data_IF_499389619392
#
_entry.id   IF_499389619392
#
_cell.length_a   1.000
_cell.length_b   1.000
_cell.length_c   1.000
_cell.angle_alpha   90.00
_cell.angle_beta   90.00
_cell.angle_gamma   90.00
#
_symmetry.space_group_name_H-M   'P 1'
#
loop_
_entity.id
_entity.type
_entity.pdbx_description
1 polymer ?
#
# COMPACT_ATOMS: atom_id res chain seq x y z
N UNK A 1 -13.99 59.55 -6.11
CA UNK A 1 -13.39 58.91 -7.03
C UNK A 1 -13.12 57.63 -6.41
N UNK A 2 -14.08 56.48 -7.10
CA UNK A 2 -14.04 55.28 -6.56
C UNK A 2 -12.89 54.29 -6.83
N UNK A 3 -12.14 53.63 -6.39
CA UNK A 3 -10.87 52.70 -6.65
C UNK A 3 -11.71 51.50 -6.70
N UNK A 4 -12.09 50.94 -8.23
CA UNK A 4 -12.48 49.78 -8.24
C UNK A 4 -11.45 49.15 -7.98
N UNK A 5 -11.09 48.17 -7.10
CA UNK A 5 -10.17 46.90 -7.42
C UNK A 5 -10.75 45.97 -8.26
N UNK A 6 -9.77 45.30 -9.09
CA UNK A 6 -10.20 44.37 -10.13
C UNK A 6 -9.03 43.14 -9.35
N UNK A 7 -9.97 42.34 -8.67
CA UNK A 7 -9.58 40.86 -8.04
C UNK A 7 -9.48 39.89 -9.23
N UNK A 8 -8.36 40.01 -9.76
CA UNK A 8 -7.51 38.90 -10.39
C UNK A 8 -7.45 37.87 -9.95
N UNK A 9 -8.81 37.17 -10.62
CA UNK A 9 -8.66 35.34 -9.82
C UNK A 9 -7.73 34.78 -11.10
N UNK A 10 -6.74 34.27 -10.59
CA UNK A 10 -5.68 33.34 -11.09
C UNK A 10 -6.36 32.15 -11.05
N UNK A 11 -6.35 31.07 -12.51
CA UNK A 11 -7.19 29.99 -12.42
C UNK A 11 -5.69 28.81 -11.69
N UNK A 12 -6.47 28.51 -10.62
CA UNK A 12 -5.48 27.17 -10.42
C UNK A 12 -5.58 26.05 -10.68
N UNK A 13 -4.10 26.47 -11.95
CA UNK A 13 -3.97 24.61 -12.58
C UNK A 13 -3.67 23.94 -11.60
N UNK A 14 -5.19 22.96 -11.31
CA UNK A 14 -4.88 21.80 -10.46
C UNK A 14 -3.83 20.64 -11.67
N UNK A 15 -2.35 20.87 -11.18
CA UNK A 15 -1.54 19.88 -12.08
C UNK A 15 -1.77 18.69 -11.69
N UNK A 16 -1.81 17.91 -12.64
CA UNK A 16 -1.93 16.36 -12.21
C UNK A 16 -0.71 15.58 -11.93
N UNK A 17 -0.61 14.60 -10.89
CA UNK A 17 -0.14 14.17 -10.09
C UNK A 17 0.51 13.24 -11.19
N UNK A 18 -0.48 11.95 -11.81
CA UNK A 18 -0.70 11.01 -12.17
C UNK A 18 0.73 11.35 -14.05
N UNK A 19 1.51 10.41 -13.89
CA UNK A 19 2.60 10.96 -15.28
C UNK A 19 1.47 10.63 -16.59
N UNK A 20 1.37 11.39 -17.11
CA UNK A 20 0.78 11.25 -18.43
C UNK A 20 1.52 10.76 -20.01
N UNK A 21 2.65 10.51 -19.33
CA UNK A 21 3.16 10.09 -20.65
C UNK A 21 3.56 8.40 -20.90
N UNK A 22 3.49 7.57 -21.78
CA UNK A 22 3.60 6.21 -21.91
C UNK A 22 4.58 5.90 -20.64
N UNK A 23 4.58 5.00 -20.04
CA UNK A 23 5.39 4.11 -18.74
C UNK A 23 5.67 2.40 -19.35
N UNK A 24 6.46 2.06 -18.88
CA UNK A 24 6.28 0.69 -18.76
C UNK A 24 5.12 0.34 -17.37
N UNK A 25 4.98 -1.26 -17.24
CA UNK A 25 4.55 -1.75 -15.93
C UNK A 25 5.23 -1.81 -14.75
N UNK A 26 4.85 -1.69 -14.08
CA UNK A 26 4.98 -1.26 -12.86
C UNK A 26 5.39 -3.03 -12.14
N UNK A 27 5.91 -3.54 -11.04
CA UNK A 27 5.52 -4.95 -10.75
C UNK A 27 5.05 -4.87 -9.56
N UNK A 28 4.02 -5.54 -9.48
CA UNK A 28 3.51 -6.55 -7.98
C UNK A 28 3.63 -7.75 -7.95
N UNK A 29 4.57 -8.05 -6.92
CA UNK A 29 4.38 -9.41 -6.29
C UNK A 29 3.35 -9.68 -5.13
N UNK A 30 2.72 -10.68 -5.02
CA UNK A 30 2.20 -11.22 -4.62
C UNK A 30 2.56 -12.42 -3.80
N UNK A 31 3.64 -12.52 -2.54
CA UNK A 31 4.12 -13.75 -2.28
C UNK A 31 3.15 -14.41 -1.14
N UNK A 32 2.85 -15.99 -1.31
CA UNK A 32 1.97 -16.54 -0.86
C UNK A 32 3.45 -17.31 0.57
N UNK A 33 2.76 -16.80 1.63
CA UNK A 33 4.19 -17.33 3.17
C UNK A 33 2.89 -18.23 4.01
N UNK A 34 3.68 -18.65 5.02
CA UNK A 34 3.03 -19.06 6.39
C UNK A 34 4.13 -19.39 7.51
N UNK A 35 3.83 -18.57 8.70
CA UNK A 35 4.30 -19.00 9.71
C UNK A 35 4.84 -20.19 10.00
N UNK A 36 4.40 -21.37 9.70
CA UNK A 36 5.42 -23.06 9.44
C UNK A 36 5.49 -22.75 8.58
N UNK A 37 6.13 -22.47 7.41
CA UNK A 37 6.69 -22.73 6.06
C UNK A 37 8.08 -22.22 6.26
N UNK A 38 8.89 -23.55 6.16
CA UNK A 38 10.36 -23.38 6.86
C UNK A 38 11.35 -22.79 5.58
N UNK A 39 10.95 -22.85 4.35
CA UNK A 39 11.34 -22.14 3.20
C UNK A 39 11.05 -20.86 3.20
N UNK A 40 9.80 -20.25 3.54
CA UNK A 40 9.41 -18.66 3.41
C UNK A 40 10.66 -17.59 3.65
N UNK A 41 11.26 -18.05 4.46
CA UNK A 41 12.54 -16.86 4.70
C UNK A 41 13.14 -16.69 3.69
N UNK A 42 13.92 -17.83 2.91
CA UNK A 42 13.78 -17.45 1.73
C UNK A 42 13.14 -16.61 0.80
N UNK A 43 12.29 -16.83 0.26
CA UNK A 43 11.11 -16.33 -0.36
C UNK A 43 11.01 -14.59 0.20
N UNK A 44 10.84 -14.45 0.99
CA UNK A 44 10.79 -12.93 1.95
C UNK A 44 12.19 -12.42 1.44
N UNK A 45 13.44 -13.01 1.69
CA UNK A 45 14.50 -12.24 1.08
C UNK A 45 14.88 -12.10 0.22
N UNK A 46 14.33 -12.58 -1.16
CA UNK A 46 14.52 -12.79 -2.72
C UNK A 46 13.62 -11.67 -2.80
N UNK A 47 12.70 -11.72 -2.96
CA UNK A 47 11.17 -10.47 -2.83
C UNK A 47 11.97 -9.21 -2.32
N UNK A 48 12.34 -8.97 -1.14
CA UNK A 48 12.67 -7.84 -0.45
C UNK A 48 14.11 -7.48 -1.67
N UNK A 49 14.98 -8.34 -2.22
CA UNK A 49 15.90 -8.07 -2.81
C UNK A 49 15.95 -7.57 -3.84
N UNK A 50 14.48 -8.24 -4.76
CA UNK A 50 14.39 -7.69 -5.80
C UNK A 50 13.40 -6.36 -5.50
N UNK A 51 12.58 -5.92 -4.68
CA UNK A 51 12.22 -4.80 -4.11
C UNK A 51 13.27 -3.47 -4.28
N UNK A 52 14.63 -3.77 -3.27
CA UNK A 52 15.63 -2.93 -3.20
C UNK A 52 16.39 -3.04 -4.75
N UNK A 53 16.22 -3.64 -5.35
CA UNK A 53 17.21 -3.26 -6.92
C UNK A 53 16.45 -2.88 -7.40
N UNK A 54 15.12 -2.47 -7.28
CA UNK A 54 13.90 -1.30 -8.51
C UNK A 54 12.96 -0.94 -7.25
N UNK A 55 13.10 -0.48 -6.40
CA UNK A 55 11.99 0.22 -5.68
C UNK A 55 10.78 1.22 -5.99
N UNK A 56 11.13 1.42 -6.91
CA UNK A 56 10.22 2.40 -7.85
C UNK A 56 9.38 1.55 -8.62
N UNK A 57 9.49 0.38 -8.76
CA UNK A 57 9.16 -0.78 -9.82
C UNK A 57 8.29 -1.70 -9.38
N UNK A 58 8.85 -2.43 -8.13
CA UNK A 58 8.51 -3.52 -7.66
C UNK A 58 7.93 -3.43 -6.14
N UNK A 59 6.72 -3.64 -6.04
CA UNK A 59 6.35 -3.76 -4.89
C UNK A 59 5.16 -4.79 -4.29
N UNK A 60 5.33 -5.14 -2.88
CA UNK A 60 5.79 -6.17 -2.41
C UNK A 60 3.95 -6.35 -1.35
N UNK A 61 3.40 -7.99 -1.65
CA UNK A 61 1.83 -7.87 -0.61
C UNK A 61 2.34 -9.50 -0.22
N UNK A 62 2.59 -9.57 0.94
CA UNK A 62 3.00 -10.79 1.66
C UNK A 62 1.58 -11.19 2.48
N UNK A 63 1.25 -12.47 1.80
CA UNK A 63 -0.23 -13.24 2.39
C UNK A 63 0.26 -14.24 2.92
N UNK A 64 -0.41 -14.24 4.32
CA UNK A 64 -0.34 -15.47 4.96
C UNK A 64 -1.89 -16.47 4.71
N UNK A 65 -1.28 -17.42 3.95
CA UNK A 65 -2.40 -18.41 3.47
C UNK A 65 -2.21 -20.22 3.55
N UNK A 66 -3.21 -20.39 3.41
CA UNK A 66 -2.99 -22.15 3.19
C UNK A 66 -2.20 -22.82 4.61
N UNK A 67 -2.08 -24.07 4.80
CA UNK A 67 -1.89 -25.09 5.80
C UNK A 67 -0.83 -24.15 6.91
N UNK A 68 0.51 -23.77 6.30
CA UNK A 68 1.60 -23.34 6.71
C UNK A 68 1.14 -21.93 7.40
N UNK A 69 0.00 -21.46 7.23
CA UNK A 69 -0.24 -20.02 8.15
C UNK A 69 -1.64 -20.11 8.93
N UNK A 70 -1.96 -21.77 9.54
CA UNK A 70 -2.80 -21.77 10.38
C UNK A 70 -2.05 -21.94 11.90
N UNK A 71 -2.15 -20.86 12.69
CA UNK A 71 -1.91 -20.58 14.02
C UNK A 71 -1.94 -21.65 14.69
N UNK A 72 -1.10 -22.14 15.72
CA UNK A 72 -0.86 -22.89 16.87
C UNK A 72 -0.95 -22.21 17.97
N UNK A 73 -1.48 -23.09 19.14
CA UNK A 73 -1.97 -22.17 20.14
C UNK A 73 -1.19 -21.40 20.99
N UNK A 74 -1.11 -20.00 20.87
CA UNK A 74 -0.50 -18.96 21.37
C UNK A 74 0.11 -18.09 20.18
N UNK A 75 0.16 -18.68 18.86
CA UNK A 75 0.79 -17.94 17.48
C UNK A 75 -0.45 -17.07 17.33
N UNK A 76 0.31 -15.74 16.67
CA UNK A 76 -0.54 -14.86 16.11
C UNK A 76 -1.34 -15.67 14.61
N UNK A 77 -2.41 -15.08 14.73
CA UNK A 77 -3.44 -15.20 13.34
C UNK A 77 -2.79 -14.40 12.52
N UNK A 78 -2.12 -14.08 11.28
CA UNK A 78 -1.69 -13.90 10.56
C UNK A 78 -2.45 -13.54 8.85
N UNK A 79 -3.10 -14.38 8.73
CA UNK A 79 -4.33 -14.55 7.52
C UNK A 79 -5.14 -13.77 7.40
N UNK A 80 -5.85 -13.31 6.57
CA UNK A 80 -6.91 -12.21 6.11
C UNK A 80 -8.21 -12.75 5.44
N UNK A 81 -9.29 -12.54 5.37
CA UNK A 81 -10.35 -12.95 4.82
C UNK A 81 -10.11 -13.12 3.27
N UNK A 82 -9.01 -12.23 2.66
CA UNK A 82 -8.55 -12.35 1.48
C UNK A 82 -7.71 -13.42 0.67
N UNK A 83 -7.00 -13.85 1.67
CA UNK A 83 -5.70 -14.10 1.41
C UNK A 83 -6.04 -15.87 0.15
N UNK A 84 -7.24 -16.56 1.29
CA UNK A 84 -7.23 -18.20 0.43
C UNK A 84 -8.33 -17.51 -0.66
N UNK A 85 -8.71 -16.36 -1.08
CA UNK A 85 -9.44 -16.34 -2.51
C UNK A 85 -8.44 -15.75 -3.48
N UNK A 86 -7.56 -14.95 -2.94
CA UNK A 86 -6.76 -14.58 -3.95
C UNK A 86 -5.71 -15.99 -4.54
N UNK A 87 -5.42 -16.77 -3.49
CA UNK A 87 -4.57 -18.21 -3.55
C UNK A 87 -5.03 -19.03 -5.02
N UNK A 88 -6.78 -19.18 -4.45
CA UNK A 88 -7.18 -20.17 -5.24
C UNK A 88 -7.62 -19.62 -6.37
N UNK A 89 -6.65 -18.58 -7.26
CA UNK A 89 -7.05 -18.55 -8.78
C UNK A 89 -5.64 -18.73 -9.51
N UNK A 90 -4.42 -19.11 -8.73
CA UNK A 90 -3.37 -19.32 -8.96
C UNK A 90 -2.51 -20.51 -8.53
N UNK A 91 -3.21 -21.58 -8.37
CA UNK A 91 -3.10 -22.81 -8.38
C UNK A 91 -1.36 -23.48 -7.83
N UNK A 92 -1.41 -23.16 -6.89
CA UNK A 92 -0.20 -23.37 -5.52
C UNK A 92 0.01 -24.58 -5.21
N UNK A 93 1.13 -24.90 -5.54
CA UNK A 93 1.59 -26.48 -5.39
C UNK A 93 2.81 -26.82 -4.25
N UNK A 94 3.22 -26.14 -3.78
CA UNK A 94 4.36 -25.41 -2.76
C UNK A 94 4.56 -23.93 -2.13
N UNK A 95 5.02 -24.13 -0.90
CA UNK A 95 5.52 -22.38 -0.44
C UNK A 95 6.90 -22.63 -0.38
N UNK A 96 7.19 -21.49 -0.44
CA UNK A 96 6.90 -20.17 -0.99
C UNK A 96 6.33 -20.12 -1.87
N UNK A 97 5.21 -19.73 -2.63
CA UNK A 97 4.94 -19.11 -4.00
C UNK A 97 4.86 -17.49 -4.31
N UNK A 98 4.25 -17.08 -5.28
CA UNK A 98 3.88 -16.10 -5.50
C UNK A 98 3.78 -15.76 -6.88
N UNK A 99 3.41 -14.68 -7.55
CA UNK A 99 2.54 -13.97 -8.64
C UNK A 99 3.39 -12.76 -8.73
N UNK A 100 3.22 -12.87 -10.22
CA UNK A 100 4.38 -11.29 -10.82
C UNK A 100 3.14 -11.12 -11.63
N UNK A 101 2.33 -10.00 -11.34
CA UNK A 101 1.20 -9.05 -11.47
C UNK A 101 0.00 -9.96 -12.37
N UNK A 102 0.11 -11.60 -11.38
CA UNK A 102 -0.94 -12.43 -11.84
C UNK A 102 -0.99 -12.55 -13.19
N UNK A 103 0.32 -13.26 -13.82
CA UNK A 103 0.31 -12.86 -15.04
C UNK A 103 0.76 -14.59 -14.91
N UNK A 104 0.46 -15.18 -16.40
CA UNK A 104 0.75 -16.79 -16.40
C UNK A 104 1.98 -16.67 -17.47
N UNK A 105 2.93 -16.90 -16.90
CA UNK A 105 4.44 -17.61 -17.55
C UNK A 105 4.47 -19.33 -17.72
N UNK A 106 3.81 -19.90 -19.14
CA UNK A 106 3.92 -20.79 -19.12
C UNK A 106 4.45 -22.49 -18.57
N UNK A 107 6.27 -21.97 -18.86
CA UNK A 107 7.43 -22.58 -18.09
C UNK A 107 8.28 -22.04 -17.03
N UNK A 108 7.37 -21.04 -15.89
CA UNK A 108 7.78 -20.69 -14.90
C UNK A 108 6.68 -21.02 -13.57
N UNK A 109 5.35 -21.54 -14.16
CA UNK A 109 4.70 -21.58 -12.95
C UNK A 109 4.52 -23.23 -12.33
N UNK A 110 4.05 -23.47 -10.98
CA UNK A 110 4.00 -24.41 -10.35
C UNK A 110 3.22 -25.51 -10.70
N UNK A 111 2.26 -25.10 -11.45
CA UNK A 111 0.38 -25.22 -11.84
C UNK A 111 0.05 -24.79 -13.27
N UNK A 112 -0.97 -24.98 -13.38
CA UNK A 112 -2.00 -24.72 -13.94
C UNK A 112 -2.17 -23.05 -14.59
N UNK A 113 -2.14 -22.38 -13.00
CA UNK A 113 -2.17 -20.89 -12.62
C UNK A 113 -0.56 -20.23 -12.74
N UNK A 114 -1.01 -19.27 -11.95
CA UNK A 114 0.30 -17.69 -12.46
C UNK A 114 0.76 -17.84 -10.76
N UNK A 115 0.57 -19.01 -10.19
CA UNK A 115 2.02 -18.97 -8.96
C UNK A 115 3.08 -19.36 -9.43
N UNK A 116 4.10 -19.48 -9.23
CA UNK A 116 5.56 -19.94 -9.22
C UNK A 116 6.45 -19.77 -8.53
N UNK A 117 7.29 -20.27 -8.34
CA UNK A 117 7.97 -20.70 -7.33
C UNK A 117 9.46 -19.58 -7.16
N UNK A 118 9.94 -19.18 -5.95
CA UNK A 118 10.62 -17.91 -4.98
C UNK A 118 11.93 -17.61 -6.73
N UNK A 119 12.19 -18.75 -7.13
CA UNK A 119 13.47 -18.75 -8.12
C UNK A 119 13.14 -17.98 -9.58
N UNK A 120 12.58 -18.44 -10.00
CA UNK A 120 11.37 -17.16 -11.06
C UNK A 120 11.16 -15.83 -10.84
N UNK A 121 11.10 -15.79 -9.74
CA UNK A 121 10.04 -14.25 -9.60
C UNK A 121 10.99 -12.95 -10.33
N UNK A 122 12.65 -13.13 -10.12
CA UNK A 122 13.33 -11.76 -10.74
C UNK A 122 13.45 -12.04 -12.50
N UNK A 123 13.55 -13.17 -12.74
CA UNK A 123 13.09 -13.40 -14.58
C UNK A 123 11.77 -12.44 -14.63
N UNK A 124 10.68 -13.31 -14.09
CA UNK A 124 9.21 -12.44 -14.60
C UNK A 124 9.27 -11.07 -14.12
N UNK A 125 9.69 -10.75 -13.38
CA UNK A 125 10.22 -9.29 -13.19
C UNK A 125 10.08 -8.27 -14.10
N UNK A 126 11.91 -8.65 -14.24
CA UNK A 126 12.31 -8.26 -15.89
C UNK A 126 11.65 -8.19 -17.03
N UNK A 127 10.83 -9.39 -17.29
CA UNK A 127 10.36 -9.68 -18.07
C UNK A 127 8.95 -8.11 -18.29
N UNK A 128 8.29 -7.86 -17.24
CA UNK A 128 6.98 -7.26 -17.22
C UNK A 128 7.53 -5.93 -16.87
N UNK A 129 8.31 -5.39 -16.25
CA UNK A 129 8.75 -3.84 -16.74
C UNK A 129 9.56 -3.56 -17.84
N UNK A 130 9.55 -4.69 -19.06
CA UNK A 130 10.21 -4.87 -20.15
C UNK A 130 8.35 -3.90 -21.02
N UNK A 131 7.58 -4.46 -20.62
CA UNK A 131 6.01 -4.73 -21.09
C UNK A 131 5.64 -2.94 -20.91
N UNK A 132 4.99 -2.38 -22.54
CA UNK A 132 4.02 -1.17 -21.84
C UNK A 132 3.03 -1.53 -20.78
N UNK A 133 2.77 -0.35 -19.99
CA UNK A 133 1.41 -0.39 -19.50
C UNK A 133 0.60 0.58 -20.23
N UNK A 134 -0.70 0.02 -20.29
CA UNK A 134 -1.76 1.06 -20.97
C UNK A 134 -2.39 2.00 -20.11
N UNK A 135 -2.29 2.30 -18.51
CA UNK A 135 -2.46 3.12 -17.98
C UNK A 135 -1.42 3.00 -16.61
N UNK A 136 -1.28 5.00 -16.95
CA UNK A 136 -0.55 4.87 -15.20
C UNK A 136 -1.40 5.62 -14.03
N UNK A 137 -0.49 5.51 -12.57
CA UNK A 137 -1.70 5.44 -11.68
C UNK A 137 -0.56 6.19 -10.74
N UNK A 138 -1.09 6.93 -10.17
CA UNK A 138 -0.45 8.09 -9.16
C UNK A 138 -1.64 7.86 -7.39
N UNK A 139 -0.96 7.28 -6.28
CA UNK A 139 -1.55 7.48 -5.13
C UNK A 139 -1.05 8.69 -4.15
N UNK A 140 -2.00 8.56 -2.94
CA UNK A 140 -1.45 9.55 -2.03
C UNK A 140 -2.34 9.08 -0.40
N UNK A 141 -1.57 8.34 0.72
CA UNK A 141 -2.27 8.33 1.25
C UNK A 141 -1.95 9.19 2.63
N UNK A 142 -2.92 9.47 3.46
CA UNK A 142 -3.02 10.72 4.62
C UNK A 142 -3.74 10.14 5.80
N UNK A 143 -3.08 10.38 6.71
CA UNK A 143 -3.74 10.00 8.48
C UNK A 143 -3.99 10.95 8.90
N UNK A 144 -5.72 10.51 8.77
CA UNK A 144 -6.70 11.81 10.17
C UNK A 144 -6.54 11.39 10.95
N UNK A 145 -6.28 11.71 11.56
CA UNK A 145 -5.95 11.72 13.60
C UNK A 145 -7.12 11.78 14.44
N UNK A 146 -7.91 12.39 13.84
CA UNK A 146 -9.27 13.41 14.44
C UNK A 146 -9.92 12.40 14.23
N UNK A 147 -10.20 11.85 13.18
CA UNK A 147 -11.20 10.64 12.45
C UNK A 147 -10.75 9.29 12.72
N UNK A 148 -9.15 8.76 13.00
CA UNK A 148 -8.65 8.10 13.19
C UNK A 148 -8.60 7.06 11.84
N UNK A 149 -9.11 7.56 10.39
CA UNK A 149 -9.13 7.00 8.73
C UNK A 149 -7.55 7.30 8.32
N UNK A 150 -7.92 6.47 7.34
CA UNK A 150 -6.49 6.69 6.19
C UNK A 150 -7.31 7.04 4.97
N UNK A 151 -7.30 8.61 4.46
CA UNK A 151 -7.78 8.98 3.13
C UNK A 151 -6.52 8.28 2.14
N UNK A 152 -6.91 7.82 1.00
CA UNK A 152 -6.43 7.58 0.09
C UNK A 152 -6.80 8.39 -1.37
N UNK A 153 -5.55 8.89 -2.09
CA UNK A 153 -6.61 9.57 -3.52
C UNK A 153 -5.46 8.74 -4.45
N UNK A 154 -6.43 8.49 -5.02
CA UNK A 154 -5.84 7.87 -6.78
C UNK A 154 -5.92 8.35 -8.13
N UNK A 155 -4.73 8.97 -8.67
CA UNK A 155 -5.05 9.70 -9.97
C UNK A 155 -4.71 8.06 -11.06
N UNK A 156 -5.43 7.89 -11.96
CA UNK A 156 -5.04 7.24 -12.98
C UNK A 156 -5.30 7.75 -14.58
N UNK A 157 -4.45 7.44 -15.69
CA UNK A 157 -4.43 7.77 -16.41
C UNK A 157 -3.94 7.13 -17.91
N UNK A 158 -5.21 6.42 -18.72
CA UNK A 158 -4.83 6.00 -20.02
C UNK A 158 -4.35 6.51 -20.86
N UNK A 159 -2.93 5.73 -20.74
CA UNK A 159 -2.37 6.25 -22.26
C UNK A 159 -2.30 5.78 -24.07
N UNK A 160 -2.88 4.46 -23.54
CA UNK A 160 -3.39 3.05 -24.67
C UNK A 160 -5.00 3.14 -24.31
N UNK A 161 -5.26 2.48 -25.44
CA UNK A 161 -6.51 2.22 -25.71
C UNK A 161 -6.79 0.73 -24.97
N UNK A 162 -7.77 0.31 -24.27
CA UNK A 162 -7.77 -1.04 -24.18
C UNK A 162 -7.72 -2.12 -25.02
N UNK A 163 -6.64 -3.24 -25.29
CA UNK A 163 -6.32 -4.06 -26.28
C UNK A 163 -7.92 -5.50 -26.35
N UNK A 164 -8.82 -5.89 -25.13
CA UNK A 164 -9.78 -6.23 -24.87
C UNK A 164 -10.95 -5.16 -24.32
N UNK A 165 -11.64 -4.80 -25.13
CA UNK A 165 -12.60 -3.48 -24.38
C UNK A 165 -13.72 -4.06 -23.96
N UNK A 166 -13.84 -5.61 -23.90
CA UNK A 166 -14.89 -6.39 -22.85
C UNK A 166 -14.68 -7.01 -21.64
N UNK A 167 -13.26 -6.68 -21.20
CA UNK A 167 -13.06 -7.41 -19.55
C UNK A 167 -13.17 -5.50 -19.21
N UNK A 168 -13.73 -5.60 -17.64
CA UNK A 168 -13.60 -4.81 -17.20
C UNK A 168 -12.35 -4.29 -16.26
N UNK A 169 -11.62 -2.99 -16.06
CA UNK A 169 -11.07 -2.98 -15.21
C UNK A 169 -11.17 -2.61 -13.54
N UNK A 170 -10.26 -2.90 -13.00
CA UNK A 170 -10.74 -2.76 -11.05
C UNK A 170 -9.58 -2.45 -10.98
N UNK A 171 -9.60 -1.25 -10.30
CA UNK A 171 -8.57 -0.65 -9.39
C UNK A 171 -9.04 -1.15 -7.74
N UNK A 172 -7.67 -1.51 -7.24
CA UNK A 172 -7.38 -2.32 -6.20
C UNK A 172 -6.45 -1.53 -5.07
N UNK A 173 -6.97 -1.79 -3.68
CA UNK A 173 -6.48 -0.80 -2.64
C UNK A 173 -6.40 -1.70 -1.43
N UNK A 174 -4.81 -2.29 -1.75
CA UNK A 174 -4.28 -2.95 -0.28
C UNK A 174 -3.87 -2.44 1.44
N UNK A 175 -4.24 -2.36 2.06
CA UNK A 175 -2.91 -1.97 3.18
C UNK A 175 -2.23 -2.96 3.30
N UNK A 176 -0.74 -2.99 4.08
CA UNK A 176 0.37 -3.64 4.07
C UNK A 176 0.93 -3.30 5.26
N UNK A 177 1.24 -3.63 6.07
CA UNK A 177 2.24 -3.49 7.15
C UNK A 177 3.32 -4.18 7.40
N UNK A 178 4.05 -3.31 7.90
CA UNK A 178 5.68 -3.76 8.12
C UNK A 178 5.90 -3.68 9.65
N UNK A 179 7.13 -4.77 9.72
CA UNK A 179 7.65 -4.82 11.20
C UNK A 179 6.48 -5.21 12.27
N UNK A 180 5.89 -6.34 12.15
CA UNK A 180 5.16 -7.28 12.47
C UNK A 180 5.67 -8.39 13.28
N UNK A 181 6.04 -8.63 14.35
CA UNK A 181 6.80 -9.52 15.13
C UNK A 181 6.07 -10.70 15.13
N UNK A 182 6.38 -11.59 14.69
CA UNK A 182 5.83 -13.14 15.26
C UNK A 182 6.48 -14.28 14.81
N UNK A 183 6.22 -15.44 14.69
CA UNK A 183 7.47 -16.79 14.96
C UNK A 183 7.50 -17.05 13.46
N UNK A 184 8.43 -17.42 12.44
CA UNK A 184 8.83 -18.36 11.47
C UNK A 184 9.49 -19.21 11.75
N UNK A 185 9.26 -20.37 11.37
CA UNK A 185 10.00 -21.15 10.82
C UNK A 185 10.74 -20.84 9.76
N UNK A 186 12.47 -21.44 9.94
CA UNK A 186 13.49 -21.07 9.09
C UNK A 186 14.28 -20.15 9.14
N UNK A 187 13.77 -19.07 9.96
CA UNK A 187 14.07 -17.82 10.05
C UNK A 187 16.06 -17.98 10.12
N UNK A 188 15.88 -18.50 11.00
CA UNK A 188 17.81 -18.89 11.37
C UNK A 188 18.46 -19.04 10.50
N UNK A 189 18.16 -19.82 9.45
CA UNK A 189 19.10 -20.16 8.45
C UNK A 189 18.66 -19.74 6.67
N UNK A 190 17.47 -18.83 6.78
CA UNK A 190 17.57 -18.28 5.43
C UNK A 190 16.95 -16.76 5.40
N UNK A 191 16.88 -16.42 6.48
CA UNK A 191 17.10 -14.65 6.82
C UNK A 191 17.00 -14.49 8.17
N UNK A 192 18.27 -14.66 8.53
CA UNK A 192 18.62 -14.66 10.23
C UNK A 192 18.77 -12.65 10.30
N UNK A 193 18.75 -11.62 9.57
CA UNK A 193 18.93 -10.77 9.65
C UNK A 193 17.39 -9.86 10.23
N UNK A 194 16.02 -10.43 9.69
CA UNK A 194 14.85 -10.06 10.21
C UNK A 194 14.91 -10.70 11.56
N UNK A 195 15.58 -11.39 12.42
CA UNK A 195 15.57 -12.06 13.75
C UNK A 195 15.68 -10.92 14.61
N UNK A 196 14.55 -10.90 15.03
CA UNK A 196 14.51 -9.32 16.30
C UNK A 196 14.02 -10.00 17.71
N UNK A 197 14.63 -9.70 18.84
CA UNK A 197 13.94 -9.99 20.39
C UNK A 197 12.50 -9.87 20.29
N UNK A 198 11.88 -10.98 21.13
CA UNK A 198 11.18 -11.32 21.34
C UNK A 198 10.34 -12.71 21.63
N UNK A 199 9.20 -12.89 22.04
CA UNK A 199 8.79 -14.25 22.59
C UNK A 199 9.06 -15.68 22.06
N UNK A 200 8.81 -15.05 20.48
CA UNK A 200 9.18 -16.83 20.17
C UNK A 200 10.57 -17.26 19.76
N UNK A 201 10.84 -18.33 18.91
CA UNK A 201 12.51 -18.55 19.12
C UNK A 201 12.31 -19.39 17.81
N UNK A 202 12.79 -18.44 16.54
CA UNK A 202 12.83 -17.14 16.63
C UNK A 202 11.89 -16.78 16.70
N UNK A 203 11.75 -15.28 17.05
CA UNK A 203 10.88 -13.97 16.90
C UNK A 203 11.41 -13.40 15.41
N UNK A 204 10.28 -13.41 14.58
CA UNK A 204 10.62 -12.65 13.34
C UNK A 204 10.16 -11.29 13.27
N UNK A 205 10.72 -10.65 12.29
CA UNK A 205 10.36 -9.26 11.69
C UNK A 205 9.48 -9.33 10.21
N UNK A 206 7.95 -9.21 10.41
CA UNK A 206 7.60 -9.69 9.27
C UNK A 206 7.60 -8.26 8.65
N UNK A 207 6.79 -8.37 6.95
CA UNK A 207 7.35 -7.09 6.62
C UNK A 207 6.28 -7.42 5.16
N UNK A 208 5.51 -6.16 4.67
CA UNK A 208 4.92 -6.24 3.60
C UNK A 208 3.13 -6.88 3.52
N UNK A 209 3.18 -7.19 4.99
CA UNK A 209 2.02 -8.15 5.41
C UNK A 209 0.81 -7.63 5.09
N UNK A 210 -0.10 -8.37 4.40
CA UNK A 210 -1.48 -7.74 4.09
C UNK A 210 -2.42 -8.04 4.88
N UNK A 211 -3.14 -6.42 5.27
CA UNK A 211 -4.30 -6.20 6.50
C UNK A 211 -5.43 -6.48 5.82
N UNK A 212 -5.34 -5.45 4.52
CA UNK A 212 -6.88 -5.55 4.36
C UNK A 212 -6.91 -5.00 2.92
N UNK A 213 -8.19 -5.05 2.30
CA UNK A 213 -8.46 -5.01 1.08
C UNK A 213 -9.58 -3.77 0.64
N UNK A 214 -9.23 -2.60 0.72
CA UNK A 214 -10.09 -1.29 1.05
C UNK A 214 -11.18 -1.19 -0.02
N UNK A 215 -11.20 -1.92 -1.20
CA UNK A 215 -11.79 -2.58 -2.63
C UNK A 215 -12.52 -3.73 -2.33
N UNK A 216 -12.32 -4.23 -1.09
CA UNK A 216 -12.54 -5.77 -1.49
C UNK A 216 -11.88 -6.33 -2.36
N UNK A 217 -12.22 -7.68 -2.44
CA UNK A 217 -11.51 -8.89 -2.97
C UNK A 217 -10.83 -8.67 -4.31
N UNK A 218 -12.06 -7.90 -4.98
CA UNK A 218 -11.12 -8.03 -6.75
C UNK A 218 -11.30 -6.31 -6.79
N UNK A 219 -11.24 -5.66 -6.42
CA UNK A 219 -11.20 -4.09 -6.66
C UNK A 219 -12.75 -3.53 -6.83
N UNK A 220 -12.62 -2.16 -7.06
CA UNK A 220 -13.29 -1.40 -7.39
C UNK A 220 -13.80 -1.39 -9.21
N UNK A 221 -14.43 -1.50 -9.70
CA UNK A 221 -15.00 -1.84 -11.64
C UNK A 221 -14.32 -0.11 -12.01
N UNK A 222 -13.97 0.48 -12.43
CA UNK A 222 -13.60 1.36 -13.79
C UNK A 222 -14.47 1.29 -14.83
N UNK A 223 -15.17 2.66 -14.40
CA UNK A 223 -15.82 2.82 -15.73
C UNK A 223 -15.42 3.60 -16.75
N UNK A 224 -14.11 4.88 -16.39
CA UNK A 224 -13.87 5.72 -17.13
C UNK A 224 -12.43 5.09 -17.65
N UNK A 225 -12.50 4.70 -19.00
CA UNK A 225 -11.32 4.30 -19.76
C UNK A 225 -11.18 5.37 -20.86
N UNK A 226 -11.34 6.05 -20.95
CA UNK A 226 -10.97 7.28 -22.18
C UNK A 226 -9.12 7.93 -22.00
N UNK A 227 -8.78 7.34 -22.75
CA UNK A 227 -7.01 7.92 -23.33
C UNK A 227 -7.11 8.87 -23.14
N UNK A 228 -6.21 9.81 -22.55
CA UNK A 228 -5.93 11.16 -22.31
C UNK A 228 -6.59 12.03 -21.21
N UNK A 229 -7.08 10.89 -20.59
CA UNK A 229 -8.19 11.87 -19.65
C UNK A 229 -7.50 11.12 -18.01
N UNK A 230 -7.44 12.34 -17.08
CA UNK A 230 -7.01 12.14 -16.00
C UNK A 230 -8.64 11.67 -15.12
N UNK A 231 -8.72 10.63 -14.27
CA UNK A 231 -9.22 10.65 -13.66
C UNK A 231 -8.72 10.53 -12.12
N UNK A 232 -9.90 10.70 -11.50
CA UNK A 232 -10.02 10.70 -9.61
C UNK A 232 -10.78 9.91 -9.19
N UNK A 233 -10.09 8.97 -8.33
CA UNK A 233 -11.22 8.39 -7.05
C UNK A 233 -10.38 8.97 -6.07
N UNK A 234 -10.91 8.62 -4.96
CA UNK A 234 -10.29 8.84 -3.32
C UNK A 234 -11.61 7.15 -2.44
N UNK A 235 -10.57 7.01 -2.02
CA UNK A 235 -11.12 6.03 -0.65
C UNK A 235 -10.58 5.93 0.62
N UNK A 236 -11.74 5.73 1.45
CA UNK A 236 -11.53 6.06 3.24
C UNK A 236 -11.58 4.71 3.82
N UNK A 237 -10.37 4.05 4.94
CA UNK A 237 -9.61 3.34 5.59
C UNK A 237 -9.99 3.58 6.88
N UNK A 238 -11.06 2.58 7.39
CA UNK A 238 -11.24 3.14 8.90
C UNK A 238 -9.89 2.46 9.71
N UNK A 239 -9.16 2.92 10.57
CA UNK A 239 -8.25 1.87 11.31
C UNK A 239 -8.58 1.52 12.44
N UNK A 240 -8.65 -0.28 12.19
CA UNK A 240 -9.06 -0.85 13.43
C UNK A 240 -7.73 -0.95 14.39
N UNK A 241 -8.21 -1.09 15.77
CA UNK A 241 -7.08 -1.16 16.69
C UNK A 241 -6.46 -2.28 16.64
N UNK A 242 -6.52 -3.46 16.26
CA UNK A 242 -6.01 -4.36 15.53
C UNK A 242 -6.97 -5.44 14.02
N UNK A 243 -6.35 -6.30 13.98
CA UNK A 243 -6.68 -7.39 12.69
C UNK A 243 -6.39 -8.61 13.15
N UNK A 244 -7.44 -9.39 13.84
CA UNK A 244 -6.92 -11.01 14.25
C UNK A 244 -6.24 -10.67 15.63
N UNK A 245 -6.34 -9.79 16.53
CA UNK A 245 -5.67 -9.53 18.16
C UNK A 245 -3.54 -8.99 17.30
N UNK A 246 -3.97 -8.50 16.51
CA UNK A 246 -2.61 -7.86 15.80
C UNK A 246 -2.96 -6.50 16.07
N UNK A 247 -2.13 -6.25 16.63
CA UNK A 247 -2.54 -4.69 17.04
C UNK A 247 -2.14 -3.65 15.40
N UNK A 248 -2.73 -2.76 14.63
CA UNK A 248 -2.23 -1.89 13.36
C UNK A 248 -1.54 -0.56 14.22
N UNK A 249 -0.13 -0.65 14.08
CA UNK A 249 0.81 0.45 13.66
C UNK A 249 0.37 1.45 12.52
N UNK A 250 -0.24 2.28 12.77
CA UNK A 250 -0.21 3.40 11.96
C UNK A 250 1.15 4.00 11.42
N UNK A 251 2.07 3.85 12.06
CA UNK A 251 3.60 4.33 11.59
C UNK A 251 4.78 3.74 10.46
N UNK A 252 3.79 2.05 10.39
CA UNK A 252 4.35 0.92 9.74
C UNK A 252 3.52 0.76 8.78
N UNK A 253 2.32 1.37 8.24
CA UNK A 253 1.78 0.84 7.22
C UNK A 253 2.03 1.65 5.82
N UNK A 254 1.79 1.06 4.83
CA UNK A 254 1.80 1.07 3.06
C UNK A 254 0.47 0.90 2.76
N UNK A 255 -0.03 1.98 1.50
CA UNK A 255 -0.97 1.56 0.85
C UNK A 255 -0.30 0.98 -0.51
N UNK A 256 -0.91 -0.12 -1.29
CA UNK A 256 -0.65 -0.71 -2.25
C UNK A 256 -1.78 -0.21 -3.06
N UNK A 257 -1.26 0.48 -4.25
CA UNK A 257 -2.75 0.73 -5.34
C UNK A 257 -2.13 -0.34 -6.70
N UNK A 258 -3.32 -0.86 -7.28
CA UNK A 258 -2.74 -1.15 -8.42
C UNK A 258 -4.13 -1.59 -9.23
N UNK A 259 -3.60 -1.58 -10.62
CA UNK A 259 -5.08 -1.65 -11.50
C UNK A 259 -5.03 -3.20 -12.41
N UNK A 260 -6.40 -3.57 -12.51
CA UNK A 260 -6.20 -5.21 -13.12
C UNK A 260 -7.02 -5.20 -14.53
N UNK A 261 -6.84 -5.88 -15.15
CA UNK A 261 -7.25 -6.46 -16.59
C UNK A 261 -8.18 -7.22 -15.95
N UNK A 262 -9.98 -7.39 -15.77
CA UNK A 262 -10.66 -7.99 -14.90
C UNK A 262 -10.28 -8.79 -13.82
N UNK A 263 -9.82 -9.94 -12.89
CA UNK A 263 -9.26 -10.40 -11.38
C UNK A 263 -7.71 -10.53 -12.08
N UNK A 264 -7.26 -10.89 -12.81
CA UNK A 264 -6.18 -11.28 -13.53
C UNK A 264 -4.67 -10.07 -13.85
N UNK A 265 -4.49 -10.16 -14.83
CA UNK A 265 -3.54 -9.25 -15.41
C UNK A 265 -3.57 -7.85 -14.53
N UNK A 266 -2.22 -8.10 -13.72
CA UNK A 266 -1.85 -6.41 -13.31
C UNK A 266 -1.23 -5.89 -14.53
N UNK A 267 -2.38 -4.54 -14.79
CA UNK A 267 -1.17 -3.82 -15.62
C UNK A 267 0.08 -2.41 -14.72
N UNK A 268 -0.40 -2.21 -13.57
CA UNK A 268 0.69 -1.49 -13.39
C UNK A 268 0.39 -1.47 -11.60
N UNK A 269 0.67 -1.29 -10.54
CA UNK A 269 1.36 -0.82 -9.16
C UNK A 269 1.69 0.31 -8.71
N UNK A 270 1.65 0.66 -7.73
CA UNK A 270 2.41 1.86 -6.95
C UNK A 270 2.44 1.57 -5.37
N UNK A 271 3.13 2.02 -4.64
CA UNK A 271 3.45 1.93 -3.33
C UNK A 271 3.41 3.62 -2.44
N UNK A 272 2.63 4.03 -1.54
CA UNK A 272 3.12 5.13 -0.82
C UNK A 272 2.95 5.19 0.70
N UNK A 273 3.63 4.98 1.12
CA UNK A 273 3.49 5.11 2.34
C UNK A 273 1.78 6.07 3.06
N UNK A 274 1.90 5.80 4.47
CA UNK A 274 1.06 6.60 5.28
C UNK A 274 1.61 7.69 5.82
N UNK A 275 1.12 8.60 4.86
CA UNK A 275 1.22 10.33 5.49
C UNK A 275 1.15 10.41 7.03
N UNK A 276 1.83 11.61 7.51
CA UNK A 276 0.88 11.98 8.62
C UNK A 276 0.91 13.64 8.48
N UNK A 277 -0.46 14.24 8.45
CA UNK A 277 -0.21 15.36 7.52
C UNK A 277 -0.18 16.47 8.94
N UNK A 278 0.90 17.02 8.95
CA UNK A 278 1.45 18.35 9.74
C UNK A 278 0.08 18.64 9.86
N UNK A 279 -0.71 19.27 10.85
CA UNK A 279 -2.08 19.02 11.49
C UNK A 279 -1.62 21.43 11.11
N UNK A 280 -1.27 21.80 9.70
CA UNK A 280 -0.85 23.20 9.49
C UNK A 280 -2.63 23.91 9.39
N UNK A 281 -3.42 23.24 9.99
CA UNK A 281 -4.77 23.77 10.42
C UNK A 281 -5.03 25.05 11.62
N UNK A 282 -3.86 25.69 11.38
CA UNK A 282 -4.34 26.51 12.24
C UNK A 282 -5.71 27.04 12.05
N UNK A 283 -6.86 26.21 12.24
CA UNK A 283 -8.36 27.32 12.01
C UNK A 283 -8.19 27.93 12.89
N UNK A 284 -8.23 28.96 12.42
CA UNK A 284 -8.29 30.18 13.11
C UNK A 284 -9.57 30.39 14.24
N UNK A 285 -9.78 30.05 15.35
CA UNK A 285 -11.07 30.26 15.86
C UNK A 285 -10.93 31.32 16.45
N UNK A 286 -11.76 32.22 15.21
CA UNK A 286 -12.51 33.63 15.58
C UNK A 286 -13.59 33.05 16.46
N UNK A 287 -13.35 32.53 17.75
CA UNK A 287 -13.83 32.86 18.95
C UNK A 287 -13.63 34.01 19.04
N UNK A 288 -14.94 34.89 19.53
CA UNK A 288 -14.65 36.39 19.58
C UNK A 288 -14.84 35.71 21.67
N UNK A 289 -13.69 35.63 22.05
CA UNK A 289 -13.59 35.95 23.78
C UNK A 289 -12.54 37.12 24.04
N UNK A 290 -12.94 38.05 24.12
CA UNK A 290 -11.93 38.86 24.74
C UNK A 290 -11.30 38.77 25.90
N UNK A 291 -9.85 38.30 25.64
CA UNK A 291 -9.17 38.15 26.94
C UNK A 291 -8.01 38.34 26.04
N UNK A 292 -6.90 39.36 26.84
CA UNK A 292 -5.58 39.27 25.97
C UNK A 292 -4.74 38.03 26.89
N UNK A 293 -5.17 37.09 26.78
CA UNK A 293 -3.99 36.08 27.57
C UNK A 293 -3.52 35.19 26.26
N UNK A 294 -1.99 34.90 26.53
CA UNK A 294 -1.34 34.50 25.61
C UNK A 294 -0.87 32.87 26.28
N UNK A 295 -1.21 31.76 25.88
CA UNK A 295 -0.47 30.68 26.21
C UNK A 295 0.50 29.89 25.51
N UNK A 296 1.35 29.50 25.79
CA UNK A 296 2.09 28.62 25.04
C UNK A 296 1.66 27.38 24.56
N UNK A 297 2.52 26.51 23.73
CA UNK A 297 1.57 25.26 23.31
C UNK A 297 1.44 23.89 24.13
N UNK A 298 1.90 24.38 25.35
CA UNK A 298 1.25 23.67 26.31
C UNK A 298 0.46 23.84 27.26
N UNK A 299 -0.49 25.11 27.05
CA UNK A 299 -1.40 25.55 27.66
C UNK A 299 -1.33 26.37 29.17
N UNK A 300 0.35 26.68 29.31
CA UNK A 300 0.29 27.51 30.19
C UNK A 300 0.32 28.90 29.88
N UNK A 301 0.14 30.13 30.62
CA UNK A 301 -0.50 31.29 30.47
C UNK A 301 1.54 31.66 30.27
N UNK A 302 1.56 32.92 29.47
CA UNK A 302 2.68 33.49 29.64
C UNK A 302 2.69 34.90 29.39
N UNK A 303 3.53 35.40 30.51
CA UNK A 303 3.86 37.36 30.26
C UNK A 303 4.30 37.83 29.37
N UNK A 304 4.98 37.00 28.66
CA UNK A 304 6.23 37.87 27.90
C UNK A 304 6.27 36.81 26.53
N UNK A 305 5.90 37.45 25.14
CA UNK A 305 6.27 36.81 23.97
C UNK A 305 7.52 37.17 23.34
N UNK A 306 8.52 35.96 23.28
CA UNK A 306 9.69 35.79 22.34
C UNK A 306 9.49 35.57 21.28
N UNK A 307 10.52 36.12 20.42
CA UNK A 307 10.33 35.85 18.51
C UNK A 307 10.50 34.91 18.14
N UNK A 308 11.19 34.11 18.97
CA UNK A 308 11.43 32.58 18.36
C UNK A 308 10.54 31.45 19.33
N UNK A 309 9.36 31.62 19.46
CA UNK A 309 8.68 30.56 20.30
C UNK A 309 7.40 30.54 19.76
N UNK A 310 6.67 29.40 19.17
CA UNK A 310 4.92 29.75 19.04
C UNK A 310 3.94 29.92 20.43
N UNK A 311 3.40 30.65 20.13
CA UNK A 311 1.66 30.74 21.26
C UNK A 311 0.63 30.50 20.25
N UNK A 312 -0.06 30.04 21.34
CA UNK A 312 -1.74 30.28 21.07
C UNK A 312 -2.26 31.63 21.88
N UNK A 313 -3.00 32.52 21.03
CA UNK A 313 -3.53 33.66 21.43
C UNK A 313 -5.10 33.28 21.60
N UNK A 314 -5.80 33.36 22.75
CA UNK A 314 -6.99 33.18 22.46
C UNK A 314 -7.75 34.82 22.14
#
# INVERSE_FOLDING_TARGET
>A
MKNLILLLLLPFSILAQVNTSPQNKKVLLEEFTGIYCGYCPDGHLLAQNLHDAYPDDVFLINIHTGSYANPGQGDPDFRTNWGNSIVSQTDIAGYPAGTINRYFYQFMTQGGGTAMSRGDWQDAAIDQMSMPSPVNIWAQANYNSLTNEIDIDVEYYYTAAQAFPLYENYLNVAIVQNDIPGPQSGANQFNPDQIIPGPWSPTYNHQHMLRDLVTGQWGEPIQALDTGVVNNISFSWQVPADINDIFVDVYALDVVVFMTESYQNVFTATQVPVEFGSSTFVKEITSVLDNNTTYDIFGREVERVNKNTIYIKN
#
